data_IF_096212313797
#
_entry.id   IF_096212313797
#
_cell.length_a   1.000
_cell.length_b   1.000
_cell.length_c   1.000
_cell.angle_alpha   90.00
_cell.angle_beta   90.00
_cell.angle_gamma   90.00
#
_symmetry.space_group_name_H-M   'P 1'
#
loop_
_entity.id
_entity.type
_entity.pdbx_description
1 polymer ?
#
# COMPACT_ATOMS: atom_id res chain seq x y z
N UNK A 1 24.90 11.25 -0.47
CA UNK A 1 24.16 11.80 0.49
C UNK A 1 22.41 11.09 1.02
N UNK A 2 22.87 10.18 1.96
CA UNK A 2 22.52 9.26 2.40
C UNK A 2 22.36 8.87 3.89
N UNK A 3 22.47 9.39 4.69
CA UNK A 3 22.65 8.80 5.99
C UNK A 3 21.84 9.12 7.23
N UNK A 4 20.33 10.03 6.59
CA UNK A 4 19.80 11.03 7.61
C UNK A 4 18.48 9.79 8.22
N UNK A 5 17.84 8.72 7.56
CA UNK A 5 17.07 7.90 8.42
C UNK A 5 17.70 6.96 8.84
N UNK A 6 18.58 6.82 8.64
CA UNK A 6 18.96 5.69 9.52
C UNK A 6 19.64 6.25 11.36
N UNK A 7 19.52 7.04 11.30
CA UNK A 7 19.97 7.69 12.88
C UNK A 7 18.40 7.77 13.31
N UNK A 8 17.61 7.66 12.78
CA UNK A 8 16.12 7.87 13.23
C UNK A 8 15.87 6.11 13.42
N UNK A 9 16.61 5.48 13.41
CA UNK A 9 15.48 4.47 13.33
C UNK A 9 14.58 3.94 11.78
N UNK A 10 14.73 5.29 10.81
CA UNK A 10 13.39 4.91 10.21
C UNK A 10 13.97 3.58 9.36
N UNK A 11 12.95 3.10 8.80
CA UNK A 11 13.26 2.14 7.76
C UNK A 11 12.56 2.48 6.87
N UNK A 12 12.61 2.53 5.60
CA UNK A 12 12.90 3.40 4.10
C UNK A 12 12.35 2.55 3.09
N UNK A 13 11.57 2.09 1.99
CA UNK A 13 11.42 0.92 1.03
C UNK A 13 10.64 2.40 -0.13
N UNK A 14 11.35 1.97 -1.71
CA UNK A 14 11.23 2.95 -2.46
C UNK A 14 9.87 2.97 -2.89
N UNK A 15 8.97 1.92 -2.64
CA UNK A 15 7.61 2.14 -3.53
C UNK A 15 7.77 1.67 -4.80
N UNK A 16 6.65 1.24 -5.50
CA UNK A 16 6.04 1.30 -6.75
C UNK A 16 5.06 1.79 -7.73
N UNK A 17 5.32 1.51 -9.20
CA UNK A 17 4.60 2.50 -10.08
C UNK A 17 4.16 1.38 -10.93
N UNK A 18 2.84 0.58 -10.70
CA UNK A 18 2.30 -0.09 -11.69
C UNK A 18 1.28 -0.35 -11.88
N UNK A 19 0.05 1.18 -11.15
CA UNK A 19 -1.15 0.84 -11.28
C UNK A 19 -2.24 -0.32 -10.98
N UNK A 20 -2.79 -0.43 -12.54
CA UNK A 20 -3.31 -1.94 -12.62
C UNK A 20 -2.86 -3.25 -13.18
N UNK A 21 -1.32 -3.24 -13.25
CA UNK A 21 -0.32 -3.87 -13.97
C UNK A 21 -0.47 -5.15 -12.39
N UNK A 22 -1.11 -6.28 -13.30
CA UNK A 22 -0.74 -7.69 -12.32
C UNK A 22 1.01 -8.02 -12.88
N UNK A 23 1.64 -8.14 -11.64
CA UNK A 23 3.30 -8.46 -12.03
C UNK A 23 3.37 -10.37 -11.61
N UNK A 24 3.33 -11.07 -12.59
CA UNK A 24 2.85 -12.27 -12.57
C UNK A 24 2.17 -12.74 -11.92
N UNK A 25 1.90 -13.71 -11.58
CA UNK A 25 0.70 -14.59 -11.11
C UNK A 25 0.64 -13.24 -9.56
N UNK A 26 -0.82 -13.50 -9.34
CA UNK A 26 -1.33 -13.04 -7.66
C UNK A 26 -0.47 -13.56 -6.74
N UNK A 27 0.34 -14.48 -6.60
CA UNK A 27 1.38 -15.39 -5.74
C UNK A 27 2.68 -14.21 -5.65
N UNK A 28 3.26 -14.12 -7.14
CA UNK A 28 4.03 -13.68 -7.34
C UNK A 28 3.89 -11.91 -6.80
N UNK A 29 2.99 -11.28 -7.22
CA UNK A 29 2.55 -9.86 -7.07
C UNK A 29 2.59 -10.05 -5.24
N UNK A 30 1.84 -10.60 -5.22
CA UNK A 30 2.04 -10.67 -2.89
C UNK A 30 3.59 -10.64 -2.65
N UNK A 31 4.29 -11.35 -2.92
CA UNK A 31 5.47 -12.21 -2.59
C UNK A 31 6.17 -10.66 -2.57
N UNK A 32 6.50 -9.79 -4.26
CA UNK A 32 6.81 -8.94 -4.76
C UNK A 32 6.45 -7.61 -3.81
N UNK A 33 5.08 -7.59 -2.74
CA UNK A 33 4.09 -6.45 -1.89
C UNK A 33 5.33 -6.99 -0.94
N UNK A 34 5.33 -8.10 -0.06
CA UNK A 34 5.79 -8.43 0.92
C UNK A 34 7.26 -8.05 1.08
N UNK A 35 7.89 -8.16 0.03
CA UNK A 35 9.23 -8.41 0.19
C UNK A 35 9.66 -6.64 -0.28
N UNK A 36 8.97 -5.90 -0.31
CA UNK A 36 9.55 -4.43 -0.77
C UNK A 36 8.51 -3.47 0.21
N UNK A 37 7.90 -4.06 1.09
CA UNK A 37 7.27 -2.99 2.45
C UNK A 37 7.64 -4.05 3.86
N UNK A 38 8.09 -4.85 3.74
CA UNK A 38 8.13 -5.76 5.04
C UNK A 38 9.35 -4.61 5.88
N UNK A 39 9.08 -4.61 6.99
CA UNK A 39 10.01 -3.10 8.33
C UNK A 39 9.69 -2.28 7.43
N UNK A 40 8.54 -1.60 6.59
CA UNK A 40 9.16 -0.27 5.77
C UNK A 40 8.07 0.70 6.64
N UNK A 41 8.89 2.07 7.07
CA UNK A 41 7.90 3.14 7.66
C UNK A 41 7.61 4.13 6.66
N UNK A 42 8.50 4.10 6.13
CA UNK A 42 8.63 5.36 4.84
C UNK A 42 8.66 5.12 3.35
N UNK A 43 7.66 4.73 2.20
CA UNK A 43 7.21 4.46 1.72
C UNK A 43 7.86 6.14 0.33
N UNK A 44 9.24 5.78 -0.49
CA UNK A 44 9.28 7.16 -1.17
C UNK A 44 8.78 7.84 -2.16
N UNK A 45 8.06 6.64 -2.86
CA UNK A 45 7.24 6.92 -4.34
C UNK A 45 5.79 6.53 -3.37
N UNK A 46 5.05 5.43 -4.36
CA UNK A 46 3.52 4.99 -4.08
C UNK A 46 3.50 4.08 -3.25
N UNK A 47 2.53 4.17 -2.69
CA UNK A 47 2.22 2.56 -2.03
C UNK A 47 1.16 2.21 -2.97
N UNK A 48 1.06 1.38 -3.73
CA UNK A 48 -0.13 0.35 -4.23
C UNK A 48 -0.43 -0.79 -3.72
N UNK A 49 -1.18 -0.98 -3.39
CA UNK A 49 -2.10 -2.20 -2.61
C UNK A 49 -2.88 -2.75 -3.76
N UNK A 50 -3.00 -3.69 -4.63
CA UNK A 50 -3.58 -4.30 -5.45
C UNK A 50 -3.59 -5.61 -5.59
N UNK A 51 -4.69 -6.18 -6.20
CA UNK A 51 -4.94 -7.85 -6.28
C UNK A 51 -4.67 -8.53 -4.99
N UNK A 52 -4.60 -7.97 -3.51
CA UNK A 52 -4.24 -9.11 -2.64
C UNK A 52 -5.93 -9.58 -2.23
N UNK A 53 -5.59 -10.99 -1.98
CA UNK A 53 -6.61 -11.73 -1.39
C UNK A 53 -6.91 -11.83 0.09
N UNK A 54 -8.32 -12.64 0.38
CA UNK A 54 -8.28 -12.82 1.81
C UNK A 54 -7.54 -13.90 2.60
N UNK A 55 -6.80 -14.40 1.88
CA UNK A 55 -6.13 -15.41 2.74
C UNK A 55 -4.30 -14.55 2.51
N UNK A 56 -4.01 -13.27 2.46
CA UNK A 56 -2.76 -12.89 2.51
C UNK A 56 -2.87 -12.36 3.81
N UNK A 57 -1.67 -12.78 4.20
CA UNK A 57 -1.36 -11.98 5.35
C UNK A 57 -0.98 -10.62 5.36
N UNK A 58 -1.40 -9.37 5.17
CA UNK A 58 -0.65 -7.90 4.91
C UNK A 58 -0.40 -7.41 6.16
N UNK A 59 -0.35 -7.79 7.05
CA UNK A 59 0.11 -7.24 8.18
C UNK A 59 1.73 -6.64 8.33
N UNK A 60 2.16 -6.73 7.24
CA UNK A 60 3.69 -6.33 6.83
C UNK A 60 3.30 -4.69 7.04
N UNK A 61 2.02 -4.03 5.91
CA UNK A 61 1.53 -2.83 5.99
C UNK A 61 1.60 -1.85 7.09
N UNK A 62 1.01 -2.25 8.37
CA UNK A 62 1.11 -1.73 9.38
C UNK A 62 1.84 -0.80 9.73
N UNK A 63 3.09 -1.32 9.56
CA UNK A 63 4.27 -0.46 9.94
C UNK A 63 4.23 0.60 9.05
N UNK A 64 3.86 1.12 8.24
CA UNK A 64 4.25 2.04 7.11
C UNK A 64 3.48 3.69 7.53
N UNK A 65 3.98 4.30 8.18
CA UNK A 65 3.45 5.70 8.72
C UNK A 65 3.70 6.62 7.61
N UNK A 66 4.20 6.93 6.66
CA UNK A 66 4.86 7.96 5.80
C UNK A 66 4.47 7.50 3.90
N UNK A 67 4.04 7.82 3.09
CA UNK A 67 4.27 8.15 1.68
C UNK A 67 4.43 8.99 0.71
N UNK A 68 5.56 9.10 -0.19
CA UNK A 68 5.64 10.09 -0.41
C UNK A 68 5.20 10.91 -1.46
N UNK A 69 4.90 9.65 -2.33
CA UNK A 69 3.54 9.46 -3.55
C UNK A 69 2.08 9.48 -3.40
N UNK A 70 1.70 9.15 -3.82
CA UNK A 70 -0.05 8.76 -3.52
C UNK A 70 0.12 7.26 -2.92
N UNK A 71 -1.29 7.03 -2.67
CA UNK A 71 -1.95 5.89 -2.35
C UNK A 71 -2.99 4.97 -2.91
N UNK A 72 -2.49 4.00 -3.42
CA UNK A 72 -3.67 3.30 -4.30
C UNK A 72 -3.92 1.84 -3.87
N UNK A 73 -5.23 2.03 -3.35
CA UNK A 73 -5.88 0.73 -3.24
C UNK A 73 -7.09 0.33 -3.89
N UNK A 74 -6.56 -1.02 -4.71
CA UNK A 74 -7.42 -1.38 -6.34
C UNK A 74 -7.84 -2.56 -6.17
N UNK A 75 -8.94 -3.06 -6.83
CA UNK A 75 -8.69 -4.47 -7.17
C UNK A 75 -8.48 -5.54 -5.94
N UNK A 76 -8.60 -5.12 -4.83
CA UNK A 76 -8.68 -6.50 -3.92
C UNK A 76 -9.98 -7.07 -3.52
N UNK A 77 -9.64 -8.20 -2.94
CA UNK A 77 -10.64 -8.82 -2.73
C UNK A 77 -10.49 -9.37 -0.56
N UNK A 78 -9.51 -8.61 -0.33
CA UNK A 78 -9.17 -9.12 0.66
C UNK A 78 -10.13 -7.77 1.99
N UNK A 79 -10.62 -8.72 2.83
CA UNK A 79 -11.80 -7.85 3.80
C UNK A 79 -11.05 -6.91 4.07
N UNK A 80 -9.57 -6.70 5.07
CA UNK A 80 -9.38 -5.61 6.16
C UNK A 80 -7.97 -5.40 5.38
N UNK A 81 -7.48 -4.00 4.89
CA UNK A 81 -6.27 -3.34 4.51
C UNK A 81 -5.47 -2.90 5.73
N UNK A 82 -4.60 -3.28 6.42
CA UNK A 82 -4.42 -2.73 7.54
C UNK A 82 -3.18 -1.77 7.40
N UNK A 83 -3.45 -0.84 7.57
CA UNK A 83 -2.78 0.99 7.28
C UNK A 83 -2.93 1.90 8.80
N UNK A 84 -3.07 1.01 9.87
CA UNK A 84 -3.84 1.68 10.81
C UNK A 84 -2.25 2.77 11.18
N UNK A 85 -1.41 2.65 11.04
CA UNK A 85 0.06 3.89 11.56
C UNK A 85 0.40 4.67 10.37
N UNK A 86 -0.33 4.68 9.32
CA UNK A 86 -0.04 5.82 8.03
C UNK A 86 -0.43 7.00 8.70
N UNK A 87 0.17 7.97 8.34
CA UNK A 87 -0.41 9.33 9.00
C UNK A 87 -0.34 10.94 8.42
N UNK A 88 0.91 10.23 7.18
CA UNK A 88 0.81 11.12 6.15
C UNK A 88 0.99 10.39 4.68
N UNK A 89 0.09 11.41 3.81
CA UNK A 89 1.11 11.40 2.36
C UNK A 89 0.68 12.38 1.74
N UNK A 90 2.12 12.58 0.83
CA UNK A 90 2.66 13.80 0.66
C UNK A 90 1.95 14.41 -0.38
N UNK A 91 2.20 13.23 -1.75
CA UNK A 91 1.43 13.32 -2.57
C UNK A 91 2.16 14.16 -4.04
N UNK A 92 3.85 14.40 -3.70
CA UNK A 92 4.29 14.71 -4.49
C UNK A 92 4.10 14.49 -6.05
N UNK A 93 3.79 13.27 -6.12
CA UNK A 93 3.31 12.27 -7.22
C UNK A 93 1.91 12.16 -6.62
N UNK A 94 0.77 12.36 -8.22
CA UNK A 94 -0.93 11.75 -7.96
C UNK A 94 -1.24 10.59 -8.79
N UNK A 95 -2.32 9.82 -8.45
CA UNK A 95 -2.96 8.98 -9.33
C UNK A 95 -4.00 9.64 -10.10
N UNK A 96 -4.17 9.58 -11.21
CA UNK A 96 -4.66 10.18 -12.25
C UNK A 96 -4.77 11.91 -12.40
N UNK A 97 -3.42 12.17 -11.96
CA UNK A 97 -2.90 13.60 -11.79
C UNK A 97 -3.78 14.20 -10.92
N UNK A 98 -4.89 13.41 -10.08
CA UNK A 98 -5.55 14.07 -8.95
C UNK A 98 -5.96 13.79 -7.26
N UNK A 99 -5.32 12.51 -7.49
CA UNK A 99 -5.68 11.79 -6.23
C UNK A 99 -4.30 11.76 -5.12
N UNK A 100 -4.10 12.17 -4.48
CA UNK A 100 -2.98 11.48 -3.47
C UNK A 100 -3.61 10.00 -3.25
N UNK A 101 -4.70 9.70 -2.61
CA UNK A 101 -5.51 8.56 -1.88
C UNK A 101 -6.73 8.38 -3.14
N UNK A 102 -6.76 7.32 -3.59
CA UNK A 102 -7.50 6.39 -4.29
C UNK A 102 -7.99 5.47 -3.99
N UNK A 103 -9.15 4.88 -3.66
CA UNK A 103 -9.79 3.13 -3.51
C UNK A 103 -10.68 3.05 -4.42
N UNK A 104 -10.40 1.79 -5.40
CA UNK A 104 -10.99 1.87 -6.62
C UNK A 104 -11.57 0.23 -6.71
N UNK A 105 -12.41 -0.33 -7.27
CA UNK A 105 -13.11 -1.66 -7.47
C UNK A 105 -12.64 -2.55 -6.20
N UNK A 106 -12.27 -2.59 -5.17
CA UNK A 106 -12.04 -3.63 -4.27
C UNK A 106 -13.30 -4.47 -3.87
N UNK A 107 -13.83 -5.02 -4.82
CA UNK A 107 -15.02 -5.73 -4.73
C UNK A 107 -14.43 -7.13 -5.52
N UNK A 108 -15.27 -8.67 -5.54
CA UNK A 108 -15.55 -9.19 -6.91
C UNK A 108 -17.08 -9.99 -6.33
N UNK A 109 -17.98 -9.28 -6.94
CA UNK A 109 -19.39 -9.65 -7.05
C UNK A 109 -19.68 -11.19 -6.77
N UNK A 110 -18.73 -12.32 -7.56
CA UNK A 110 -19.47 -13.93 -8.12
C UNK A 110 -19.00 -14.24 -6.71
N UNK A 111 -17.49 -13.64 -6.03
CA UNK A 111 -17.02 -14.34 -4.91
C UNK A 111 -18.09 -13.65 -3.54
N UNK A 112 -18.53 -12.79 -3.72
CA UNK A 112 -19.33 -11.98 -2.30
C UNK A 112 -18.07 -11.60 -1.40
N UNK A 113 -17.22 -11.17 -2.15
CA UNK A 113 -15.80 -10.59 -1.17
C UNK A 113 -15.30 -9.13 -1.56
N UNK A 114 -14.81 -8.95 -1.02
CA UNK A 114 -14.47 -6.92 -1.16
C UNK A 114 -13.43 -6.43 0.30
N UNK A 115 -13.35 -5.41 0.05
CA UNK A 115 -12.47 -4.48 1.27
C UNK A 115 -13.61 -4.11 1.90
N UNK A 116 -14.08 -4.51 3.12
CA UNK A 116 -14.72 -4.08 4.37
C UNK A 116 -14.06 -2.94 5.42
N UNK A 117 -12.69 -2.87 5.70
CA UNK A 117 -12.43 -2.01 6.43
C UNK A 117 -10.93 -1.73 6.12
N UNK A 118 -10.82 -0.35 5.94
CA UNK A 118 -9.83 0.65 5.81
C UNK A 118 -9.32 1.19 6.70
N UNK A 119 -8.73 1.04 8.05
CA UNK A 119 -8.62 1.66 9.43
C UNK A 119 -7.31 2.38 9.05
N UNK A 120 -7.62 3.62 8.68
CA UNK A 120 -6.91 5.00 8.54
C UNK A 120 -6.86 5.80 9.53
N UNK A 121 -6.77 5.40 10.53
CA UNK A 121 -6.88 5.94 11.48
C UNK A 121 -6.13 6.79 12.70
N UNK A 122 -4.83 7.08 11.89
CA UNK A 122 -3.84 7.80 12.37
C UNK A 122 -3.63 9.08 10.95
N UNK A 123 -4.38 8.42 10.30
CA UNK A 123 -4.11 9.87 8.80
C UNK A 123 -5.05 10.88 9.16
N UNK A 124 -4.23 12.24 9.27
CA UNK A 124 -4.50 13.44 9.74
C UNK A 124 -3.81 14.50 8.34
#
# INVERSE_FOLDING_TARGET
AGTDWQRQGVSVCQGVTNRFSLLGSKEDHYLNMVKTYSNCTVVLENLEVTYMEDYHDLSFLRSIQEVGGYVLIALNTANRIPLDSLRIIRGHTLYDSGFALAVVLNYNKSMRAGTTELPLTSLT
#
